data_IF_984204282593
#
_entry.id   IF_984204282593
#
_cell.length_a   1.000
_cell.length_b   1.000
_cell.length_c   1.000
_cell.angle_alpha   90.00
_cell.angle_beta   90.00
_cell.angle_gamma   90.00
#
_symmetry.space_group_name_H-M   'P 1'
#
loop_
_entity.id
_entity.type
_entity.pdbx_description
1 polymer ?
#
# COMPACT_ATOMS: atom_id res chain seq x y z
N UNK A 1 -11.57 -7.23 14.77
CA UNK A 1 -10.38 -7.67 15.01
C UNK A 1 -8.99 -8.16 14.05
N UNK A 2 -8.49 -6.67 14.10
CA UNK A 2 -7.58 -6.34 13.21
C UNK A 2 -6.20 -6.99 12.93
N UNK A 3 -6.02 -8.14 14.08
CA UNK A 3 -4.89 -8.95 14.71
C UNK A 3 -3.93 -9.56 13.67
N UNK A 4 -4.55 -10.38 12.59
CA UNK A 4 -3.98 -11.53 11.93
C UNK A 4 -3.91 -10.99 10.40
N UNK A 5 -2.53 -10.92 9.56
CA UNK A 5 -2.91 -11.06 8.41
C UNK A 5 -2.35 -12.61 8.17
N UNK A 6 -3.14 -13.02 7.59
CA UNK A 6 -2.94 -14.85 7.42
C UNK A 6 -1.57 -14.46 6.87
N UNK A 7 -0.70 -16.04 7.25
CA UNK A 7 0.57 -16.57 7.11
C UNK A 7 0.76 -16.78 5.67
N UNK A 8 0.12 -17.60 4.61
CA UNK A 8 0.30 -17.30 3.64
C UNK A 8 0.32 -15.75 2.89
N UNK A 9 -0.39 -15.05 3.33
CA UNK A 9 -0.22 -13.63 2.90
C UNK A 9 1.00 -12.95 3.13
N UNK A 10 1.42 -12.67 4.67
CA UNK A 10 2.83 -12.27 5.09
C UNK A 10 4.19 -13.04 4.14
N UNK A 11 3.95 -14.44 3.98
CA UNK A 11 4.71 -15.08 3.23
C UNK A 11 5.15 -14.51 1.58
N UNK A 12 3.57 -14.01 1.20
CA UNK A 12 3.74 -13.73 -0.16
C UNK A 12 4.51 -12.38 -0.28
N UNK A 13 3.91 -11.53 0.47
CA UNK A 13 4.55 -9.96 1.29
C UNK A 13 5.81 -10.15 1.04
N UNK A 14 6.24 -11.32 2.13
CA UNK A 14 7.60 -11.43 2.42
C UNK A 14 8.65 -11.68 0.85
N UNK A 15 8.11 -12.73 -0.31
CA UNK A 15 8.26 -13.22 -0.93
C UNK A 15 8.71 -12.12 -2.24
N UNK A 16 7.64 -11.03 -2.15
CA UNK A 16 7.97 -9.86 -2.92
C UNK A 16 9.21 -8.72 -2.23
N UNK A 17 9.03 -9.24 -1.08
CA UNK A 17 10.09 -7.72 -0.86
C UNK A 17 11.41 -8.18 -0.84
N UNK A 18 11.29 -9.45 -0.50
CA UNK A 18 12.70 -9.93 -0.79
C UNK A 18 13.23 -9.94 -2.56
N UNK A 19 12.54 -10.37 -3.13
CA UNK A 19 12.57 -10.06 -4.59
C UNK A 19 12.52 -8.55 -5.27
N UNK A 20 11.99 -7.29 -4.85
CA UNK A 20 12.10 -6.27 -5.15
C UNK A 20 14.02 -5.48 -5.42
N UNK A 21 14.15 -5.32 -6.36
CA UNK A 21 14.64 -4.06 -6.45
C UNK A 21 15.32 -3.31 -5.15
N UNK A 22 16.48 -2.60 -4.78
CA UNK A 22 16.69 -1.21 -4.24
C UNK A 22 15.80 -0.29 -4.06
N UNK A 23 15.98 -0.40 -5.32
CA UNK A 23 14.81 1.36 -5.84
C UNK A 23 13.22 0.78 -5.65
N UNK A 24 12.78 -0.51 -5.97
CA UNK A 24 11.25 -0.78 -5.56
C UNK A 24 11.37 -0.69 -4.06
N UNK A 25 12.29 -1.23 -3.72
CA UNK A 25 12.33 -1.06 -2.18
C UNK A 25 11.88 0.61 -1.41
N UNK A 26 13.08 1.42 -2.15
CA UNK A 26 12.85 2.53 -1.55
C UNK A 26 11.29 3.63 -1.78
N UNK A 27 11.13 2.84 -3.01
CA UNK A 27 10.00 3.52 -3.50
C UNK A 27 8.46 2.56 -2.86
N UNK A 28 8.61 1.56 -1.77
CA UNK A 28 7.31 1.13 -1.10
C UNK A 28 7.72 2.15 -0.26
N UNK A 29 8.95 1.99 0.87
CA UNK A 29 9.35 2.70 1.92
C UNK A 29 8.59 4.08 2.01
N UNK A 30 8.97 5.24 0.90
CA UNK A 30 8.75 6.35 0.69
C UNK A 30 7.15 6.04 0.42
N UNK A 31 6.35 5.69 -0.09
CA UNK A 31 4.85 5.53 0.09
C UNK A 31 4.81 5.46 1.29
N UNK A 32 4.98 4.59 2.11
CA UNK A 32 4.55 3.74 3.27
C UNK A 32 5.19 5.80 4.33
N UNK A 33 5.88 6.23 4.17
CA UNK A 33 6.23 6.93 4.89
C UNK A 33 5.67 8.39 4.78
N UNK A 34 5.27 8.55 3.58
CA UNK A 34 4.30 9.68 3.18
C UNK A 34 2.91 9.18 3.71
N UNK A 35 2.40 8.09 3.55
CA UNK A 35 1.46 7.74 4.23
C UNK A 35 0.69 7.95 5.69
N UNK A 36 2.14 7.43 6.50
CA UNK A 36 1.83 7.60 8.01
C UNK A 36 2.20 9.05 8.39
N UNK A 37 2.70 9.91 7.40
CA UNK A 37 3.01 11.19 7.98
C UNK A 37 1.47 11.99 7.85
N UNK A 38 0.69 11.73 7.20
CA UNK A 38 -0.68 11.97 6.98
C UNK A 38 -1.87 11.35 7.97
N UNK A 39 -1.63 9.91 8.37
CA UNK A 39 -2.69 8.94 8.91
C UNK A 39 -2.45 9.61 10.25
N UNK A 40 -0.86 9.43 10.91
CA UNK A 40 -0.33 9.40 12.10
C UNK A 40 0.65 8.05 12.22
N UNK A 41 1.28 7.89 12.43
CA UNK A 41 2.50 6.74 13.15
C UNK A 41 2.47 5.77 14.25
N UNK A 42 0.67 6.22 14.26
CA UNK A 42 0.40 5.37 15.49
C UNK A 42 0.24 3.73 15.43
N UNK A 43 -0.75 3.47 16.42
CA UNK A 43 -1.27 1.85 15.90
C UNK A 43 -2.61 2.02 15.00
N UNK A 44 -2.93 3.15 14.63
CA UNK A 44 -4.35 3.00 13.97
C UNK A 44 -3.81 3.37 12.53
N UNK A 45 -2.72 4.37 12.14
CA UNK A 45 -2.24 4.40 10.87
C UNK A 45 -1.52 2.86 10.39
N UNK A 46 -0.84 2.03 11.10
CA UNK A 46 -0.05 1.17 10.66
C UNK A 46 -0.94 0.19 10.65
N UNK A 47 -2.41 -0.15 11.36
CA UNK A 47 -3.25 -0.63 10.75
C UNK A 47 -4.08 -0.72 9.42
N UNK A 48 -3.73 0.93 9.09
CA UNK A 48 -4.49 1.30 7.68
C UNK A 48 -3.30 0.81 6.61
N UNK A 49 -1.87 0.78 6.83
CA UNK A 49 -1.08 0.06 5.96
C UNK A 49 -0.93 -1.43 5.99
N UNK A 50 -1.39 -2.30 7.25
CA UNK A 50 -2.00 -3.46 6.86
C UNK A 50 -2.60 -3.58 6.12
N UNK A 51 -4.00 -3.08 6.20
CA UNK A 51 -4.87 -2.99 4.92
C UNK A 51 -4.52 -3.37 3.88
N UNK A 52 -4.00 -1.78 3.40
CA UNK A 52 -3.52 -1.50 1.92
C UNK A 52 -2.19 -3.21 1.99
N UNK A 53 -2.00 -3.20 2.28
CA UNK A 53 -0.87 -4.53 2.17
C UNK A 53 -1.63 -5.90 1.92
N UNK A 54 -3.08 -6.14 2.56
CA UNK A 54 -3.64 -7.22 2.15
C UNK A 54 -4.53 -7.48 1.25
N UNK A 55 -4.61 -5.28 0.68
CA UNK A 55 -5.65 -5.22 -0.81
C UNK A 55 -4.54 -5.85 -1.69
N UNK A 56 -3.02 -5.23 -1.41
CA UNK A 56 -2.03 -5.76 -2.45
C UNK A 56 -1.60 -7.48 -2.97
N UNK A 57 -1.43 -8.08 -1.97
CA UNK A 57 -1.79 -9.15 -1.83
C UNK A 57 -2.65 -9.91 -2.58
N UNK A 58 -4.44 -9.62 -2.23
CA UNK A 58 -5.52 -10.22 -2.38
C UNK A 58 -5.58 -9.53 -3.81
N UNK A 59 -4.83 -8.72 -4.57
CA UNK A 59 -5.29 -8.17 -6.01
C UNK A 59 -4.00 -8.43 -6.90
N UNK A 60 -3.09 -9.68 -6.44
CA UNK A 60 -2.43 -10.20 -7.27
C UNK A 60 -0.73 -9.51 -7.78
N UNK A 61 -0.63 -7.82 -7.22
CA UNK A 61 0.39 -7.43 -7.13
C UNK A 61 1.44 -8.46 -6.96
N UNK A 62 2.91 -8.24 -7.52
CA UNK A 62 4.09 -8.64 -7.97
C UNK A 62 4.63 -7.74 -7.11
N UNK A 63 4.86 -6.45 -6.80
CA UNK A 63 5.54 -5.74 -6.10
C UNK A 63 4.70 -4.66 -5.03
N UNK A 64 5.93 -4.66 -3.42
CA UNK A 64 4.98 -4.06 -3.19
C UNK A 64 5.09 -2.53 -3.34
N UNK A 65 6.12 -1.99 -4.64
CA UNK A 65 6.02 -0.37 -5.18
C UNK A 65 4.78 -0.11 -6.06
N UNK A 66 3.77 -0.81 -5.58
CA UNK A 66 2.50 -0.60 -5.99
C UNK A 66 1.65 -0.26 -4.93
N UNK A 67 1.82 0.18 -3.67
CA UNK A 67 1.22 0.67 -2.76
C UNK A 67 0.75 1.69 -2.78
N UNK A 68 0.61 2.58 -3.35
CA UNK A 68 -0.16 4.09 -3.62
C UNK A 68 -1.41 3.79 -4.27
N UNK A 69 -1.32 2.69 -4.97
CA UNK A 69 -1.96 2.44 -6.09
C UNK A 69 -3.48 1.92 -5.31
N UNK A 70 -3.52 1.20 -3.98
CA UNK A 70 -4.21 0.57 -3.33
C UNK A 70 -4.54 1.53 -2.15
N UNK A 71 -4.37 2.52 -2.15
CA UNK A 71 -4.71 3.35 -0.82
C UNK A 71 -5.97 3.64 -1.06
N UNK A 72 -6.48 4.14 -2.04
CA UNK A 72 -7.95 5.12 -2.46
C UNK A 72 -8.64 3.81 -2.37
N UNK A 73 -8.65 2.39 -2.17
CA UNK A 73 -9.39 1.77 -1.83
C UNK A 73 -9.80 0.77 -0.65
N UNK A 74 -9.34 1.80 0.18
CA UNK A 74 -9.72 2.00 1.94
C UNK A 74 -10.75 2.79 1.98
N UNK A 75 -11.14 3.51 1.15
CA UNK A 75 -12.64 4.22 0.97
C UNK A 75 -13.32 3.07 0.80
N UNK A 76 -13.22 1.95 0.12
CA UNK A 76 -14.34 1.13 0.46
C UNK A 76 -14.32 0.15 1.23
N UNK A 77 -13.29 0.01 2.16
CA UNK A 77 -13.46 -0.84 3.26
C UNK A 77 -14.42 -0.38 4.27
N UNK A 78 -14.46 -0.77 5.43
CA UNK A 78 -15.30 -0.62 6.71
C UNK A 78 -14.18 0.55 7.95
N UNK A 79 -14.46 1.49 7.10
CA UNK A 79 -13.15 2.28 8.41
C UNK A 79 -14.43 3.68 8.44
N UNK A 80 -13.55 4.01 9.81
CA UNK A 80 -14.58 5.03 9.84
C UNK A 80 -14.59 6.47 9.46
N UNK A 81 -15.79 7.05 9.12
CA UNK A 81 -16.36 8.23 8.32
C UNK A 81 -15.06 9.28 8.44
N UNK A 82 -14.42 9.65 9.79
CA UNK A 82 -13.69 10.77 10.36
C UNK A 82 -11.95 10.38 9.48
N UNK A 83 -11.89 8.77 9.16
CA UNK A 83 -10.27 8.65 8.21
C UNK A 83 -10.09 8.77 7.08
N UNK A 84 -11.97 8.86 6.48
CA UNK A 84 -11.40 9.00 5.05
C UNK A 84 -11.14 10.29 4.15
N UNK A 85 -10.95 11.93 5.08
CA UNK A 85 -10.41 12.56 4.55
C UNK A 85 -8.98 12.39 4.70
N UNK A 86 -8.36 11.94 5.52
CA UNK A 86 -7.00 11.74 5.47
C UNK A 86 -6.63 10.60 4.64
N UNK A 87 -7.46 9.58 4.37
CA UNK A 87 -7.31 8.82 3.54
C UNK A 87 -6.99 9.52 1.63
N UNK A 88 -7.83 10.14 1.63
CA UNK A 88 -8.17 10.50 -0.11
C UNK A 88 -6.82 11.64 0.11
N UNK A 89 -6.79 12.73 1.41
CA UNK A 89 -5.47 13.58 1.14
C UNK A 89 -3.83 12.74 0.77
N UNK A 90 -3.96 11.95 1.45
CA UNK A 90 -2.88 11.01 1.10
C UNK A 90 -2.80 10.01 -0.43
N UNK A 91 -3.85 9.20 -0.33
CA UNK A 91 -3.51 9.22 -1.70
C UNK A 91 -3.17 10.03 -3.05
N UNK A 92 -3.84 11.26 -2.80
CA UNK A 92 -3.33 12.92 -3.66
C UNK A 92 -2.02 12.83 -3.99
N UNK A 93 -1.27 12.90 -2.61
CA UNK A 93 0.30 12.88 -2.55
C UNK A 93 0.74 11.88 -3.04
N UNK A 94 0.28 10.46 -2.86
CA UNK A 94 0.74 9.41 -3.38
C UNK A 94 1.11 9.26 -4.83
N UNK A 95 -0.15 9.70 -5.88
CA UNK A 95 -0.04 10.60 -7.05
C UNK A 95 0.80 11.49 -7.38
N UNK A 96 1.08 12.73 -6.60
CA UNK A 96 1.71 13.40 -6.98
C UNK A 96 3.47 12.95 -7.13
N UNK A 97 3.60 11.90 -5.92
CA UNK A 97 5.12 11.29 -6.18
C UNK A 97 5.39 10.23 -7.02
N UNK A 98 3.95 9.45 -7.57
CA UNK A 98 4.24 8.38 -8.54
C UNK A 98 4.12 8.90 -10.30
N UNK A 99 3.84 10.27 -10.05
CA UNK A 99 4.11 11.38 -11.25
C UNK A 99 5.43 11.52 -11.22
N UNK A 100 5.75 11.87 -10.06
CA UNK A 100 7.36 12.99 -9.91
C UNK A 100 8.38 11.54 -10.44
N UNK A 101 7.79 10.14 -9.86
CA UNK A 101 8.88 9.54 -10.24
C UNK A 101 8.98 8.52 -11.16
N UNK A 102 7.91 8.58 -12.11
CA UNK A 102 7.69 7.78 -13.29
C UNK A 102 7.45 6.34 -13.19
N UNK A 103 6.47 6.47 -11.88
CA UNK A 103 6.00 5.03 -11.20
C UNK A 103 4.90 4.63 -12.11
N UNK A 104 4.59 3.59 -12.46
CA UNK A 104 3.39 2.88 -13.25
C UNK A 104 2.13 3.58 -12.47
N UNK A 105 1.04 3.69 -13.36
CA UNK A 105 -0.43 3.85 -12.62
C UNK A 105 -1.42 2.63 -12.82
N UNK A 106 -0.90 1.69 -12.91
CA UNK A 106 -1.42 0.19 -12.93
C UNK A 106 -0.40 -0.90 -12.41
N UNK A 107 -0.94 -1.53 -11.64
CA UNK A 107 -0.61 -2.74 -10.52
C UNK A 107 0.27 -3.78 -11.46
N UNK A 108 1.76 -4.03 -11.37
CA UNK A 108 2.28 -5.17 -11.64
C UNK A 108 2.01 -6.29 -11.41
N UNK A 109 0.76 -7.16 -12.24
CA UNK A 109 0.32 -8.69 -12.22
C UNK A 109 1.47 -9.10 -13.13
N UNK A 110 1.37 -10.50 -12.93
CA UNK A 110 1.74 -11.73 -13.89
C UNK A 110 0.52 -11.51 -15.09
N UNK A 111 0.53 -11.07 -16.27
CA UNK A 111 -0.29 -11.96 -17.32
C UNK A 111 -0.34 -13.15 -17.41
N UNK A 112 -1.51 -13.80 -16.53
CA UNK A 112 -2.00 -15.04 -16.66
C UNK A 112 -2.46 -14.70 -17.83
N UNK A 113 -1.86 -16.10 -18.68
CA UNK A 113 -1.96 -16.57 -20.12
C UNK A 113 -3.21 -17.83 -19.76
#
# INVERSE_FOLDING_TARGET
MFDRIEDKTKEKLLKCWKSMSESDKMHFINQVAISLSVWGDDQEGKKLIIKVLQMLAENGSNTLADFGLYVENLLDADIPEQKKPKIKRAALILEGYRLKEGLPSIPHRDITL
#
